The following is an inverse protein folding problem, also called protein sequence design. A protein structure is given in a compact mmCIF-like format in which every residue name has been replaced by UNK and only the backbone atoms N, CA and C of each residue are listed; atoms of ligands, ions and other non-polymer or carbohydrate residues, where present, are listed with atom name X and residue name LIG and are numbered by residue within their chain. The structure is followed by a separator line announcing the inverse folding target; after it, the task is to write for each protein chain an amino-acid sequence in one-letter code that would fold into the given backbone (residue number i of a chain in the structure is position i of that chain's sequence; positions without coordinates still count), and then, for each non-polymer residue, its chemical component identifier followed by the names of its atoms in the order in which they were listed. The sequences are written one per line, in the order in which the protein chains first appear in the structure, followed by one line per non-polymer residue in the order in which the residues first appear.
data_IF_996090836591
#
_entry.id   IF_996090836591
#
_cell.length_a   1.000
_cell.length_b   1.000
_cell.length_c   1.000
_cell.angle_alpha   90.00
_cell.angle_beta   90.00
_cell.angle_gamma   90.00
#
_symmetry.space_group_name_H-M   'P 1'
#
loop_
_entity.id
_entity.type
_entity.pdbx_description
1 polymer ?
#
# COMPACT_ATOMS: atom_id res chain seq x y z
N UNK A 1 -42.32 -6.24 1.63
CA UNK A 1 -40.65 -6.67 1.94
C UNK A 1 -39.49 -6.34 1.07
N UNK A 2 -39.56 -6.00 -0.33
CA UNK A 2 -38.29 -5.23 -1.21
C UNK A 2 -37.61 -4.53 -0.47
N UNK A 3 -38.61 -2.87 -0.26
CA UNK A 3 -38.09 -1.71 0.20
C UNK A 3 -37.02 -1.74 0.93
N UNK A 4 -37.59 -2.17 2.53
CA UNK A 4 -36.93 -2.52 3.28
C UNK A 4 -35.67 -2.95 3.65
N UNK A 5 -35.38 -4.06 2.44
CA UNK A 5 -33.82 -4.95 2.80
C UNK A 5 -32.93 -3.63 2.12
N UNK A 6 -33.30 -3.23 0.85
CA UNK A 6 -32.38 -2.40 -0.11
C UNK A 6 -32.25 -1.55 0.41
N UNK A 7 -32.98 -0.53 1.40
CA UNK A 7 -32.64 0.05 2.25
C UNK A 7 -31.64 0.62 3.10
N UNK A 8 -31.83 -0.73 4.14
CA UNK A 8 -30.93 -1.50 5.30
C UNK A 8 -29.65 -2.01 4.44
N UNK A 9 -29.29 -2.53 3.44
CA UNK A 9 -28.30 -3.01 2.77
C UNK A 9 -27.57 -1.89 2.30
N UNK A 10 -28.32 -0.39 1.51
CA UNK A 10 -27.34 0.32 1.64
C UNK A 10 -26.90 1.53 2.41
N UNK A 11 -27.56 1.18 3.48
CA UNK A 11 -26.96 1.91 5.05
C UNK A 11 -25.92 1.21 5.64
N UNK A 12 -25.65 0.00 5.46
CA UNK A 12 -24.66 -0.79 6.02
C UNK A 12 -23.16 -0.51 5.24
N UNK A 13 -23.58 -0.37 3.86
CA UNK A 13 -22.23 -0.33 2.68
C UNK A 13 -22.01 1.46 3.19
N UNK A 14 -23.08 2.37 3.20
CA UNK A 14 -22.35 3.27 4.02
C UNK A 14 -21.83 3.45 4.73
N UNK A 15 -22.10 2.49 5.95
CA UNK A 15 -21.09 2.40 7.41
C UNK A 15 -19.72 2.00 6.68
N UNK A 16 -19.75 1.28 6.14
CA UNK A 16 -18.58 0.53 6.12
C UNK A 16 -17.47 1.78 5.10
N UNK A 17 -17.98 1.98 4.26
CA UNK A 17 -17.13 3.36 3.40
C UNK A 17 -16.30 4.48 4.56
N UNK A 18 -17.43 4.97 5.38
CA UNK A 18 -17.09 5.77 6.17
C UNK A 18 -16.02 4.84 6.92
N UNK A 19 -16.30 3.86 7.67
CA UNK A 19 -15.39 3.68 8.06
C UNK A 19 -14.19 3.00 7.87
N UNK A 20 -13.93 2.56 5.95
CA UNK A 20 -12.87 2.41 5.38
C UNK A 20 -12.31 3.92 5.12
N UNK A 21 -12.77 4.82 4.92
CA UNK A 21 -12.32 6.10 4.68
C UNK A 21 -11.89 6.70 5.25
N UNK A 22 -12.82 7.64 6.10
CA UNK A 22 -12.31 8.84 6.81
C UNK A 22 -11.71 8.18 8.24
N UNK A 23 -11.99 6.87 8.90
CA UNK A 23 -11.76 6.87 9.99
C UNK A 23 -10.26 7.26 10.68
N UNK A 24 -9.67 6.71 9.84
CA UNK A 24 -7.83 6.57 10.45
C UNK A 24 -7.56 8.16 10.48
N UNK A 25 -8.33 9.19 10.05
CA UNK A 25 -8.04 10.72 9.57
C UNK A 25 -8.74 11.04 10.83
N UNK A 26 -9.87 10.91 11.12
CA UNK A 26 -10.56 11.35 12.33
C UNK A 26 -10.35 10.87 13.52
N UNK A 27 -9.54 9.81 13.66
CA UNK A 27 -8.89 9.78 15.03
C UNK A 27 -7.46 10.60 15.25
N UNK A 28 -7.01 10.87 14.32
CA UNK A 28 -5.89 11.73 14.35
C UNK A 28 -6.01 13.09 14.94
N UNK A 29 -7.65 13.75 13.67
CA UNK A 29 -7.57 15.18 14.10
C UNK A 29 -8.72 15.22 15.65
N UNK A 30 -9.06 14.90 15.82
CA UNK A 30 -10.20 14.66 17.23
C UNK A 30 -9.94 15.20 18.46
N UNK A 31 -8.05 15.13 18.10
CA UNK A 31 -7.27 15.73 19.90
C UNK A 31 -7.46 15.01 20.96
N UNK A 32 -7.99 13.69 20.65
CA UNK A 32 -8.15 13.38 22.33
C UNK A 32 -6.82 11.87 22.27
N UNK A 33 -6.43 11.61 23.17
CA UNK A 33 -4.92 10.85 23.65
C UNK A 33 -5.34 9.52 23.44
N UNK A 34 -6.63 9.25 23.74
CA UNK A 34 -7.18 7.63 23.49
C UNK A 34 -7.59 7.84 22.10
N UNK A 35 -7.46 8.27 21.03
CA UNK A 35 -7.82 7.91 19.55
C UNK A 35 -6.53 7.81 18.73
N UNK A 36 -5.61 7.98 19.09
CA UNK A 36 -4.04 7.98 18.55
C UNK A 36 -4.05 6.69 19.26
N UNK A 37 -4.45 6.00 20.33
CA UNK A 37 -4.15 4.35 20.46
C UNK A 37 -5.06 3.51 19.83
N UNK A 38 -6.39 3.95 19.60
CA UNK A 38 -7.26 3.06 18.06
C UNK A 38 -6.97 3.86 17.31
N UNK A 39 -6.14 4.66 16.81
CA UNK A 39 -5.44 4.95 15.42
C UNK A 39 -4.06 3.75 15.37
N UNK A 40 -3.36 3.62 16.55
CA UNK A 40 -2.54 2.37 15.99
C UNK A 40 -3.32 0.85 16.04
N UNK A 41 -4.39 0.71 16.44
CA UNK A 41 -5.11 -0.65 17.11
C UNK A 41 -5.60 -0.88 15.34
N UNK A 42 -6.24 0.12 14.87
CA UNK A 42 -6.46 0.34 13.26
C UNK A 42 -5.98 -0.44 12.25
N UNK A 43 -4.55 0.41 12.56
CA UNK A 43 -3.63 0.22 11.24
C UNK A 43 -2.85 -0.88 11.78
N UNK A 44 -2.66 -1.79 12.70
CA UNK A 44 -2.63 -3.43 13.53
C UNK A 44 -3.44 -4.29 12.68
N UNK A 45 -4.50 -3.78 12.32
CA UNK A 45 -6.10 -5.09 12.23
C UNK A 45 -5.80 -4.85 10.86
N UNK A 46 -5.64 -6.70 11.24
CA UNK A 46 -5.53 -7.36 9.76
C UNK A 46 -6.69 -6.81 8.67
N UNK A 47 -7.84 -7.47 9.55
CA UNK A 47 -8.99 -7.21 8.53
C UNK A 47 -9.10 -5.59 8.16
N UNK A 48 -8.86 -4.94 9.01
CA UNK A 48 -9.20 -3.20 8.65
C UNK A 48 -8.50 -3.45 7.52
N UNK A 49 -7.14 -3.66 7.55
CA UNK A 49 -5.85 -3.74 5.87
C UNK A 49 -6.51 -4.37 5.18
N UNK A 50 -7.25 -5.64 4.73
CA UNK A 50 -7.58 -6.11 4.19
C UNK A 50 -9.03 -5.90 3.09
N UNK A 51 -9.82 -5.60 4.32
CA UNK A 51 -11.34 -4.72 3.91
C UNK A 51 -11.10 -3.58 3.38
N UNK A 52 -10.03 -2.59 3.67
CA UNK A 52 -9.52 -1.42 2.90
C UNK A 52 -8.97 -1.41 1.45
N UNK A 53 -8.13 -2.35 0.93
CA UNK A 53 -7.65 -2.70 -0.20
C UNK A 53 -8.37 -3.62 -1.14
N UNK A 54 -9.66 -4.55 -0.44
CA UNK A 54 -10.67 -5.18 -1.05
C UNK A 54 -11.34 -4.27 -1.54
N UNK A 55 -12.07 -2.45 -1.08
CA UNK A 55 -13.08 -2.19 -1.06
C UNK A 55 -13.05 -1.57 -2.64
N UNK A 56 -13.62 -0.88 -3.77
CA UNK A 56 -13.54 -0.66 -4.71
C UNK A 56 -13.45 1.02 -4.80
N UNK A 57 -13.62 1.61 -3.92
CA UNK A 57 -13.59 2.90 -3.93
C UNK A 57 -12.07 3.75 -3.28
N UNK A 58 -11.42 2.21 -2.51
CA UNK A 58 -10.20 2.21 -1.81
C UNK A 58 -9.09 1.48 -2.80
N UNK A 59 -8.12 0.76 -2.29
CA UNK A 59 -6.79 -0.17 -2.28
C UNK A 59 -5.83 0.53 -1.68
N UNK A 60 -4.78 -0.04 -2.32
CA UNK A 60 -3.29 -0.44 -1.26
C UNK A 60 -2.76 1.08 -1.15
N UNK A 61 -3.32 1.91 -2.08
CA UNK A 61 -2.62 3.00 -2.15
C UNK A 61 -3.18 4.15 -1.09
N UNK A 62 -4.96 4.03 -1.01
CA UNK A 62 -5.29 4.57 0.14
C UNK A 62 -5.26 3.85 1.50
N UNK A 63 -4.61 3.16 1.50
CA UNK A 63 -4.11 2.27 2.83
C UNK A 63 -2.52 3.36 3.26
N UNK A 64 -2.19 2.70 2.34
CA UNK A 64 -0.66 3.40 2.63
C UNK A 64 -0.87 4.67 3.14
N UNK A 65 -1.80 5.99 2.45
CA UNK A 65 -1.50 7.37 3.09
C UNK A 65 -2.45 7.32 4.69
N UNK A 66 -3.27 6.43 5.12
CA UNK A 66 -3.60 6.11 6.21
C UNK A 66 -2.49 6.20 7.12
N UNK A 67 -1.59 5.50 6.66
CA UNK A 67 -0.10 5.83 7.44
C UNK A 67 0.98 6.74 7.47
N UNK A 68 0.67 7.65 6.76
CA UNK A 68 1.42 8.95 6.81
C UNK A 68 0.70 10.05 7.28
N UNK A 69 -0.62 9.83 8.03
CA UNK A 69 -1.20 10.94 9.25
C UNK A 69 -0.66 11.44 10.02
N UNK A 70 0.46 10.81 10.63
CA UNK A 70 1.10 10.74 11.84
C UNK A 70 2.17 12.68 11.93
N UNK A 71 1.33 13.43 12.70
CA UNK A 71 2.90 14.58 13.00
C UNK A 71 3.82 14.03 13.48
N UNK A 72 5.40 15.06 13.65
CA UNK A 72 6.14 14.90 14.71
C UNK A 72 5.85 14.56 15.75
N UNK A 73 5.11 14.61 16.48
CA UNK A 73 4.86 14.97 17.67
C UNK A 73 4.61 13.60 18.29
N UNK A 74 3.26 13.52 17.29
CA UNK A 74 2.70 11.91 17.67
C UNK A 74 3.39 10.89 17.57
N UNK A 75 4.28 11.21 16.31
CA UNK A 75 5.29 10.48 16.29
C UNK A 75 6.98 10.45 17.69
N UNK A 76 6.81 11.41 18.12
CA UNK A 76 8.45 11.34 19.07
C UNK A 76 6.81 10.70 20.20
N UNK A 77 6.30 10.93 20.39
CA UNK A 77 5.12 10.55 21.52
C UNK A 77 5.32 8.76 21.88
N UNK A 78 5.18 8.54 20.60
CA UNK A 78 4.73 6.61 20.32
C UNK A 78 6.16 6.28 19.46
N UNK A 79 7.02 6.18 19.93
CA UNK A 79 8.13 6.17 18.82
C UNK A 79 8.14 4.36 18.70
N UNK A 80 7.71 3.05 19.51
CA UNK A 80 7.85 2.06 19.21
C UNK A 80 6.47 1.63 18.27
N UNK A 81 5.54 2.28 18.44
CA UNK A 81 4.39 1.95 17.63
C UNK A 81 3.98 2.28 16.21
N UNK A 82 4.66 3.69 16.07
CA UNK A 82 5.37 4.54 15.22
C UNK A 82 5.98 3.92 14.15
N UNK A 83 7.47 3.07 14.55
CA UNK A 83 8.00 2.14 14.14
C UNK A 83 7.27 0.78 13.40
N UNK A 84 6.29 0.71 14.72
CA UNK A 84 5.96 -1.06 13.84
C UNK A 84 4.77 -0.45 12.62
N UNK A 85 4.30 0.55 12.66
CA UNK A 85 3.19 1.21 11.76
C UNK A 85 4.37 1.53 10.43
N UNK A 86 5.29 2.10 10.35
CA UNK A 86 6.22 2.35 9.29
C UNK A 86 6.70 0.85 8.79
N UNK A 87 7.07 -0.17 9.60
CA UNK A 87 7.54 -1.42 8.61
C UNK A 87 6.07 -2.14 8.16
N UNK A 88 4.60 -1.79 8.28
CA UNK A 88 3.97 -2.54 7.95
C UNK A 88 3.82 -1.26 6.54
N UNK A 89 3.88 -0.06 7.15
CA UNK A 89 3.72 0.25 5.59
C UNK A 89 4.82 -0.15 4.27
N UNK A 90 5.96 0.28 4.71
CA UNK A 90 7.15 -0.52 3.66
C UNK A 90 7.19 -1.68 2.87
N UNK A 91 6.06 -2.55 3.66
CA UNK A 91 6.02 -3.87 3.69
C UNK A 91 4.36 -3.50 2.40
N UNK A 92 4.02 -2.75 2.71
CA UNK A 92 2.22 -2.46 1.84
C UNK A 92 3.24 -1.92 0.63
N UNK A 93 4.08 -0.96 0.61
CA UNK A 93 4.37 -0.32 -0.36
C UNK A 93 5.64 -1.27 -1.80
N UNK A 94 6.40 -2.27 -0.84
CA UNK A 94 7.03 -2.85 -1.63
C UNK A 94 6.04 -4.56 -2.29
N UNK A 95 4.81 -4.55 -1.53
CA UNK A 95 4.13 -5.12 -2.20
C UNK A 95 2.69 -4.60 -3.04
N UNK A 96 3.08 -3.38 -3.33
CA UNK A 96 2.22 -2.86 -3.93
C UNK A 96 1.77 -3.05 -5.51
N UNK A 97 2.65 -3.09 -6.06
CA UNK A 97 2.49 -3.84 -7.60
C UNK A 97 1.76 -5.07 -7.38
N UNK A 98 2.20 -6.17 -6.78
CA UNK A 98 1.54 -7.20 -6.38
C UNK A 98 0.06 -7.10 -6.48
N UNK A 99 -0.04 -6.73 -4.87
CA UNK A 99 -1.16 -6.78 -4.32
C UNK A 99 -2.49 -5.99 -5.12
N UNK A 100 -2.30 -4.87 -6.23
CA UNK A 100 -3.17 -4.33 -7.01
C UNK A 100 -3.13 -5.57 -8.28
N UNK A 101 -2.45 -6.41 -8.31
CA UNK A 101 -2.92 -7.00 -9.35
C UNK A 101 -3.89 -8.13 -9.15
N UNK A 102 -3.18 -8.93 -8.05
CA UNK A 102 -3.57 -10.00 -7.01
C UNK A 102 -3.85 -9.67 -5.57
N UNK A 103 -5.24 -9.23 -5.28
CA UNK A 103 -5.33 -8.81 -3.71
C UNK A 103 -5.26 -10.57 -2.74
N UNK A 104 -4.69 -11.21 -3.22
CA UNK A 104 -4.92 -12.53 -2.37
C UNK A 104 -3.63 -12.78 -2.01
N UNK A 105 -3.16 -12.09 -2.75
CA UNK A 105 -1.60 -12.49 -2.33
C UNK A 105 -1.11 -11.68 -1.03
N UNK A 106 -2.00 -10.83 -0.55
CA UNK A 106 -1.55 -9.29 0.44
C UNK A 106 -0.87 -10.37 1.96
N UNK A 107 -1.60 -11.75 1.96
CA UNK A 107 -0.75 -12.23 3.22
C UNK A 107 0.09 -12.87 3.12
N UNK A 108 0.46 -13.65 1.97
CA UNK A 108 1.70 -14.21 1.75
C UNK A 108 3.02 -13.30 1.92
N UNK A 109 2.80 -11.70 1.19
CA UNK A 109 3.33 -10.43 0.92
C UNK A 109 3.73 -10.05 2.56
N UNK A 110 2.74 -9.99 3.08
CA UNK A 110 2.63 -9.28 4.77
C UNK A 110 3.96 -9.67 5.30
N UNK A 111 3.54 -11.51 5.41
CA UNK A 111 4.10 -12.60 6.08
C UNK A 111 5.38 -12.60 5.71
N UNK A 112 5.50 -12.72 4.65
CA UNK A 112 7.26 -12.72 3.97
C UNK A 112 8.16 -11.79 4.20
N UNK A 113 7.74 -10.26 4.53
CA UNK A 113 8.50 -9.13 4.65
C UNK A 113 8.45 -8.88 6.45
N UNK A 114 7.36 -9.38 7.34
CA UNK A 114 7.40 -8.94 7.78
C UNK A 114 7.78 -9.84 9.59
N UNK A 115 7.57 -11.41 8.65
CA UNK A 115 7.98 -12.05 9.45
C UNK A 115 9.83 -12.27 10.60
N UNK A 116 10.69 -11.40 10.39
CA UNK A 116 11.69 -11.01 11.04
C UNK A 116 11.60 -10.16 11.84
N UNK A 117 10.57 -9.31 11.65
CA UNK A 117 10.12 -8.37 12.97
C UNK A 117 9.40 -8.81 13.86
N UNK A 118 10.38 -8.82 15.06
CA UNK A 118 10.32 -9.62 16.14
C UNK A 118 9.29 -8.56 17.47
N UNK A 119 7.78 -8.13 17.08
CA UNK A 119 7.37 -7.22 17.82
C UNK A 119 5.60 -8.16 18.02
N UNK A 120 5.14 -7.83 19.15
CA UNK A 120 3.61 -8.44 19.72
C UNK A 120 3.03 -8.01 18.72
N UNK A 121 2.28 -6.70 18.18
CA UNK A 121 1.72 -6.39 16.92
C UNK A 121 1.72 -6.92 16.06
N UNK A 122 3.31 -7.12 15.37
CA UNK A 122 3.56 -7.76 14.14
C UNK A 122 2.89 -9.44 14.39
N UNK A 123 3.38 -10.17 15.63
CA UNK A 123 3.22 -11.04 15.62
C UNK A 123 1.50 -11.57 15.59
N UNK A 124 0.46 -10.32 16.66
CA UNK A 124 -0.57 -10.54 16.36
C UNK A 124 -1.42 -10.20 14.56
N UNK A 125 -0.47 -9.16 14.15
CA UNK A 125 -0.94 -9.03 12.62
C UNK A 125 -1.08 -10.44 12.00
N UNK A 126 0.66 -10.86 11.82
CA UNK A 126 0.59 -11.99 11.07
C UNK A 126 -0.43 -13.37 11.44
N UNK A 127 -0.45 -13.58 13.00
CA UNK A 127 -1.57 -14.74 13.14
C UNK A 127 -3.23 -14.28 12.92
N UNK A 128 -3.56 -12.97 12.86
CA UNK A 128 -4.71 -12.68 12.10
C UNK A 128 -4.95 -13.17 10.87
N UNK A 129 -3.44 -12.81 10.05
CA UNK A 129 -3.83 -12.67 8.13
C UNK A 129 -3.88 -14.70 8.70
N UNK A 130 -3.07 -15.25 9.31
CA UNK A 130 -3.18 -16.79 9.30
C UNK A 130 -4.59 -17.48 9.40
N UNK A 131 -5.62 -16.92 10.16
CA UNK A 131 -6.80 -16.80 10.18
C UNK A 131 -7.81 -16.63 9.56
N UNK A 132 -8.01 -15.57 8.77
CA UNK A 132 -8.80 -14.59 7.98
C UNK A 132 -8.62 -14.60 6.81
N UNK A 133 -8.35 -16.08 5.95
CA UNK A 133 -8.22 -16.32 4.54
C UNK A 133 -9.19 -17.62 4.48
N UNK A 134 -10.38 -17.73 3.35
CA UNK A 134 -11.27 -18.36 2.90
C UNK A 134 -10.12 -19.62 1.77
N UNK A 135 -9.19 -19.15 1.38
CA UNK A 135 -8.72 -20.02 0.10
C UNK A 135 -6.99 -20.18 1.14
N UNK A 136 -6.58 -21.28 0.35
CA UNK A 136 -4.89 -21.81 0.80
C UNK A 136 -3.88 -20.20 -0.21
N UNK A 137 -2.89 -19.95 0.86
CA UNK A 137 -2.07 -19.19 0.32
C UNK A 137 -0.57 -19.28 1.13
N UNK A 138 0.64 -18.84 -0.13
CA UNK A 138 1.63 -19.13 0.44
C UNK A 138 2.45 -18.46 2.08
N UNK A 139 2.51 -19.32 3.09
CA UNK A 139 3.28 -18.73 4.06
C UNK A 139 4.84 -19.16 3.92
N UNK A 140 5.72 -18.55 3.87
CA UNK A 140 6.79 -18.46 3.35
C UNK A 140 7.52 -18.96 4.94
N UNK A 141 8.61 -19.94 5.04
CA UNK A 141 8.97 -20.21 6.25
C UNK A 141 10.60 -19.15 6.30
N UNK A 142 10.70 -18.97 5.71
CA UNK A 142 12.19 -17.90 5.78
C UNK A 142 12.03 -17.04 5.26
N UNK A 143 12.46 -15.91 5.22
CA UNK A 143 12.66 -14.67 4.98
C UNK A 143 13.04 -14.33 3.24
N UNK A 144 12.22 -14.97 2.26
CA UNK A 144 12.52 -15.21 0.77
C UNK A 144 12.16 -13.47 0.15
N UNK A 145 10.92 -12.86 1.12
CA UNK A 145 11.20 -11.46 0.47
C UNK A 145 12.09 -10.47 0.66
N UNK A 146 12.01 -9.15 0.22
CA UNK A 146 12.97 -8.13 0.68
C UNK A 146 12.28 -7.62 1.84
N UNK A 147 13.18 -7.23 2.79
CA UNK A 147 12.13 -7.06 4.41
C UNK A 147 11.77 -5.80 4.30
N UNK A 148 11.07 -5.37 5.31
CA UNK A 148 10.52 -4.13 5.45
C UNK A 148 11.44 -2.99 6.18
N UNK A 149 11.59 -2.33 5.78
CA UNK A 149 12.38 -1.39 6.31
C UNK A 149 14.11 -1.19 5.58
N UNK A 150 13.85 -1.68 4.35
CA UNK A 150 15.20 -2.12 3.66
C UNK A 150 15.90 -1.26 3.00
N UNK A 151 16.69 -0.91 2.14
CA UNK A 151 17.10 0.00 1.30
C UNK A 151 16.07 0.02 0.09
N UNK A 152 15.22 -0.92 -0.24
CA UNK A 152 14.48 -1.08 -1.92
C UNK A 152 12.79 -0.33 -1.51
N UNK A 153 12.84 1.10 -1.47
CA UNK A 153 10.95 2.05 -1.22
C UNK A 153 10.31 1.48 -1.90
N UNK A 154 10.48 0.76 -3.27
CA UNK A 154 9.24 0.87 -4.00
C UNK A 154 9.49 -0.35 -5.54
N UNK A 155 8.68 -0.81 -6.02
CA UNK A 155 8.81 -1.49 -7.17
C UNK A 155 7.95 -0.90 -8.28
N UNK A 156 8.31 -0.28 -9.50
CA UNK A 156 7.66 0.06 -10.42
C UNK A 156 7.68 -0.67 -11.85
N UNK A 157 6.53 -1.74 -11.72
CA UNK A 157 6.09 -3.07 -12.99
C UNK A 157 4.83 -2.35 -13.43
N UNK A 158 4.86 -2.64 -14.60
CA UNK A 158 3.79 -2.67 -16.07
C UNK A 158 4.57 -2.26 -17.61
N UNK A 159 6.11 -2.33 -17.47
CA UNK A 159 6.43 -2.73 -18.45
C UNK A 159 6.40 -3.94 -19.38
N UNK A 160 6.38 -4.64 -20.47
CA UNK A 160 6.24 -6.00 -20.62
C UNK A 160 7.37 -6.38 -21.22
N UNK A 161 8.62 -5.89 -21.97
CA UNK A 161 9.76 -5.92 -21.91
C UNK A 161 10.97 -4.83 -21.22
N UNK A 162 12.53 -5.71 -21.56
CA UNK A 162 13.40 -4.99 -20.80
C UNK A 162 12.96 -3.18 -20.53
N UNK A 163 13.38 -2.73 -19.76
CA UNK A 163 13.63 -1.18 -18.96
C UNK A 163 15.12 -0.78 -19.61
N UNK A 164 15.59 -0.14 -20.57
CA UNK A 164 16.47 0.52 -21.16
C UNK A 164 16.88 1.90 -20.61
N UNK A 165 15.73 2.80 -20.10
CA UNK A 165 16.08 4.32 -20.01
C UNK A 165 15.42 4.42 -18.97
N UNK A 166 15.75 5.11 -17.98
CA UNK A 166 15.52 5.74 -16.94
C UNK A 166 15.48 7.13 -16.79
N UNK A 167 14.66 7.77 -16.62
CA UNK A 167 14.74 9.37 -15.83
C UNK A 167 14.32 10.22 -14.87
N UNK A 168 14.53 10.70 -14.28
CA UNK A 168 13.75 11.36 -12.76
C UNK A 168 13.50 12.92 -12.90
N UNK A 169 12.56 13.49 -13.31
CA UNK A 169 12.20 14.99 -12.97
C UNK A 169 12.75 15.29 -11.69
N UNK A 170 13.20 16.99 -12.03
CA UNK A 170 14.74 17.84 -11.46
C UNK A 170 13.68 17.87 -9.89
N UNK A 171 12.22 17.95 -9.92
CA UNK A 171 11.67 18.28 -8.65
C UNK A 171 10.99 16.57 -7.87
N UNK A 172 11.92 15.51 -8.33
CA UNK A 172 11.71 14.08 -7.89
C UNK A 172 10.37 13.34 -7.52
N UNK A 173 9.22 14.22 -8.32
CA UNK A 173 7.50 13.52 -8.43
C UNK A 173 7.45 12.72 -9.48
N UNK A 174 8.57 12.73 -10.39
CA UNK A 174 8.18 11.58 -11.86
C UNK A 174 9.35 10.71 -12.15
N UNK A 175 9.21 9.41 -12.95
CA UNK A 175 9.87 8.64 -12.95
C UNK A 175 9.51 8.43 -14.90
N UNK A 176 10.18 8.73 -15.80
CA UNK A 176 10.01 8.10 -16.83
C UNK A 176 10.81 6.93 -17.47
N UNK A 177 10.36 6.49 -17.98
CA UNK A 177 11.22 4.80 -18.24
C UNK A 177 10.96 4.86 -19.94
N UNK A 178 11.28 4.41 -20.85
CA UNK A 178 12.06 3.69 -22.31
C UNK A 178 11.85 2.17 -21.72
N UNK A 179 11.46 1.28 -22.90
CA UNK A 179 11.49 0.11 -22.61
C UNK A 179 11.49 -0.39 -24.31
N UNK A 180 12.00 -2.11 -23.87
CA UNK A 180 11.72 -3.00 -25.74
C UNK A 180 10.10 -3.04 -25.90
N UNK A 181 9.06 -3.52 -25.16
CA UNK A 181 7.82 -2.89 -25.46
C UNK A 181 7.28 -1.69 -26.23
N UNK A 182 8.44 -0.71 -26.79
CA UNK A 182 8.04 0.15 -27.82
C UNK A 182 7.30 0.84 -27.02
N UNK A 183 7.18 1.01 -25.77
CA UNK A 183 6.66 2.50 -24.76
C UNK A 183 7.30 2.94 -23.89
N UNK A 184 6.87 4.28 -23.59
CA UNK A 184 7.50 5.52 -22.41
C UNK A 184 6.20 5.24 -21.45
N UNK A 185 6.29 5.34 -20.61
CA UNK A 185 6.05 5.56 -19.47
C UNK A 185 6.07 6.27 -18.37
N UNK A 186 5.48 6.80 -17.81
CA UNK A 186 5.28 8.30 -16.70
C UNK A 186 4.67 7.47 -15.66
N UNK A 187 5.39 7.70 -14.15
CA UNK A 187 5.22 7.18 -13.06
C UNK A 187 5.24 8.37 -11.96
N UNK A 188 4.39 7.60 -11.30
CA UNK A 188 4.10 9.11 -10.56
C UNK A 188 5.19 8.33 -8.66
N UNK A 189 6.25 9.07 -8.56
CA UNK A 189 7.00 8.34 -7.31
C UNK A 189 6.96 8.13 -5.92
N UNK A 190 5.73 8.95 -5.38
CA UNK A 190 4.72 9.24 -3.94
C UNK A 190 4.16 7.71 -4.12
N UNK A 191 3.20 7.38 -5.07
CA UNK A 191 2.48 6.31 -5.07
C UNK A 191 3.28 5.08 -5.93
N UNK A 192 3.79 5.32 -6.49
CA UNK A 192 4.10 4.21 -7.65
C UNK A 192 3.41 3.63 -8.93
N UNK A 193 2.03 4.45 -8.99
CA UNK A 193 1.06 4.40 -9.76
C UNK A 193 2.03 4.58 -11.51
N UNK A 194 1.24 4.08 -12.23
CA UNK A 194 1.34 4.49 -13.39
C UNK A 194 0.62 5.41 -13.80
N UNK A 195 1.25 6.55 -14.45
CA UNK A 195 0.23 7.57 -14.94
C UNK A 195 0.24 7.80 -16.15
N UNK A 196 0.93 7.79 -17.12
CA UNK A 196 0.86 7.30 -18.42
C UNK A 196 1.44 6.66 -19.58
N UNK A 197 0.97 5.92 -20.35
CA UNK A 197 1.65 5.29 -21.42
C UNK A 197 1.54 5.84 -22.31
N UNK A 198 2.50 6.35 -22.97
CA UNK A 198 3.01 7.05 -24.15
C UNK A 198 3.31 5.38 -24.87
N UNK A 199 2.63 4.99 -26.10
CA UNK A 199 2.73 4.48 -27.66
C UNK A 199 2.68 5.01 -28.64
N UNK A 200 3.91 4.12 -29.58
CA UNK A 200 3.55 5.11 -30.96
C UNK A 200 5.07 4.70 -31.29
N UNK A 201 5.76 4.48 -30.89
CA UNK A 201 7.33 3.83 -31.29
C UNK A 201 7.12 2.42 -31.87
N UNK A 202 8.09 2.58 -33.15
CA UNK A 202 7.93 0.65 -34.01
C UNK A 202 9.04 0.81 -33.49
N UNK A 203 9.49 0.48 -32.50
CA UNK A 203 10.38 -0.25 -32.23
C UNK A 203 11.07 0.33 -30.67
N UNK A 204 12.03 -0.38 -30.03
CA UNK A 204 12.66 -0.01 -28.71
C UNK A 204 12.81 0.93 -28.64
N UNK A 205 12.88 1.69 -27.02
CA UNK A 205 13.01 2.92 -26.74
C UNK A 205 14.62 2.89 -25.83
N UNK A 206 15.46 2.85 -26.36
CA UNK A 206 16.62 3.16 -25.83
C UNK A 206 17.24 4.45 -25.07
N UNK A 207 16.52 5.19 -24.54
CA UNK A 207 17.03 6.38 -24.18
C UNK A 207 15.55 7.06 -24.01
N UNK A 208 15.58 8.23 -22.85
CA UNK A 208 14.69 8.86 -22.24
C UNK A 208 15.72 9.98 -21.96
N UNK A 209 15.28 11.00 -22.03
CA UNK A 209 16.01 12.38 -21.18
C UNK A 209 14.56 13.44 -20.98
N UNK A 210 15.11 14.01 -19.73
CA UNK A 210 14.10 15.04 -18.82
C UNK A 210 14.84 16.37 -19.46
N UNK A 211 14.15 17.27 -19.64
CA UNK A 211 15.03 18.38 -19.54
C UNK A 211 14.19 19.05 -18.61
N UNK A 212 15.43 20.01 -18.27
CA UNK A 212 15.14 21.38 -17.13
C UNK A 212 13.82 22.31 -17.48
N UNK A 213 12.84 22.55 -16.65
CA UNK A 213 12.14 23.71 -17.05
C UNK A 213 12.81 25.19 -17.41
#
# INVERSE_FOLDING_TARGET
MKQIDKQSSTKESLKQKIRLGRYPYSLINSGKPENLTKYFQTLTDYQFISKKINHPEFGIQALIEDYDLLDDTQTATHPDQTKTLKYIQSALRLSAHIVTQDKQQLASQLWGRLQTINTSAMQTLLTQAQKTHPHPWLRPLTPSLTPAGGRLLRTLSGHSGDVNAVAVTADGKWVISGSYDNTVKVWNLETGEEQLTLSGHSSWVYAVAVTAD
#
